data_IF_665268189533
#
_entry.id   IF_665268189533
#
_cell.length_a   1.000
_cell.length_b   1.000
_cell.length_c   1.000
_cell.angle_alpha   90.00
_cell.angle_beta   90.00
_cell.angle_gamma   90.00
#
_symmetry.space_group_name_H-M   'P 1'
#
loop_
_entity.id
_entity.type
_entity.pdbx_description
1 polymer ?
#
# COMPACT_ATOMS: atom_id res chain seq x y z
N UNK A 1 7.52 -9.63 4.48
CA UNK A 1 6.86 -8.34 3.31
C UNK A 1 7.49 -6.69 3.34
N UNK A 2 7.84 -5.54 2.20
CA UNK A 2 8.70 -4.55 2.44
C UNK A 2 7.51 -3.71 2.39
N UNK A 3 7.48 -2.34 2.69
CA UNK A 3 6.77 -1.57 2.48
C UNK A 3 6.82 -0.82 1.02
N UNK A 4 7.55 -1.12 0.57
CA UNK A 4 7.92 -0.64 -0.99
C UNK A 4 7.42 -1.21 -1.79
N UNK A 5 7.30 -2.91 -1.67
CA UNK A 5 6.17 -3.55 -2.23
C UNK A 5 5.21 -3.11 -2.26
N UNK A 6 4.30 -2.99 -1.32
CA UNK A 6 3.14 -2.80 -1.03
C UNK A 6 2.96 -1.66 -1.57
N UNK A 7 3.55 -0.43 -1.21
CA UNK A 7 3.61 1.16 -2.08
C UNK A 7 3.67 0.62 -4.17
N UNK A 8 4.15 -0.20 -4.12
CA UNK A 8 4.09 -0.28 -5.83
C UNK A 8 3.13 -0.40 -6.16
N UNK A 9 2.77 -1.46 -5.51
CA UNK A 9 1.21 -1.99 -6.11
C UNK A 9 0.10 -1.26 -5.88
N UNK A 10 0.16 -0.27 -4.14
CA UNK A 10 -0.77 0.82 -4.86
C UNK A 10 -0.90 2.01 -5.64
N UNK A 11 0.47 2.21 -5.74
CA UNK A 11 1.22 2.94 -7.19
C UNK A 11 0.12 2.61 -8.46
N UNK A 12 0.82 1.11 -8.69
CA UNK A 12 0.15 0.32 -10.14
C UNK A 12 -1.73 0.61 -9.44
N UNK A 13 -2.14 0.39 -8.69
CA UNK A 13 -3.77 0.25 -8.53
C UNK A 13 -4.23 1.62 -9.35
N UNK A 14 -3.25 2.95 -8.28
CA UNK A 14 -4.29 3.79 -8.49
C UNK A 14 -4.14 4.46 -9.88
N UNK A 15 -2.66 4.08 -10.69
CA UNK A 15 -2.90 4.03 -12.29
C UNK A 15 -3.85 3.45 -13.21
N UNK A 16 -4.23 2.62 -12.95
CA UNK A 16 -5.06 1.58 -13.51
C UNK A 16 -6.26 2.05 -13.15
N UNK A 17 -7.04 2.71 -12.15
CA UNK A 17 -7.88 4.14 -12.15
C UNK A 17 -7.53 5.13 -13.23
N UNK A 18 -6.96 5.31 -13.95
CA UNK A 18 -7.06 6.50 -14.72
C UNK A 18 -6.71 7.84 -14.38
N UNK A 19 -6.46 7.99 -12.96
CA UNK A 19 -6.13 9.18 -12.24
C UNK A 19 -7.38 10.21 -12.52
N UNK A 20 -9.02 10.06 -12.47
CA UNK A 20 -9.60 10.53 -12.53
C UNK A 20 -9.75 10.89 -10.74
N UNK A 21 -9.80 12.69 -10.82
CA UNK A 21 -10.04 13.35 -9.27
C UNK A 21 -11.13 13.83 -8.92
N UNK A 22 -12.13 13.32 -9.62
CA UNK A 22 -13.73 13.30 -9.19
C UNK A 22 -13.61 11.55 -8.83
N UNK A 23 -13.48 10.55 -9.52
CA UNK A 23 -13.32 9.23 -8.99
C UNK A 23 -12.79 9.34 -7.53
N UNK A 24 -14.37 8.70 -6.22
CA UNK A 24 -13.81 8.15 -4.79
C UNK A 24 -13.06 7.30 -4.84
N UNK A 25 -13.08 6.39 -6.02
CA UNK A 25 -11.71 5.02 -5.75
C UNK A 25 -10.70 5.87 -6.11
N UNK A 26 -10.23 6.42 -6.95
CA UNK A 26 -8.72 6.59 -7.20
C UNK A 26 -8.43 7.86 -5.98
N UNK A 27 -9.43 8.76 -5.71
CA UNK A 27 -9.12 9.04 -4.13
C UNK A 27 -8.75 9.01 -3.02
N UNK A 28 -9.04 7.89 -2.62
CA UNK A 28 -9.20 6.52 -1.87
C UNK A 28 -7.81 6.21 -1.87
N UNK A 29 -7.06 5.67 -3.19
CA UNK A 29 -5.95 4.88 -3.22
C UNK A 29 -4.86 6.44 -3.29
N UNK A 30 -5.47 7.21 -3.74
CA UNK A 30 -4.13 8.40 -4.01
C UNK A 30 -3.95 9.29 -2.70
N UNK A 31 -4.54 9.08 -2.07
CA UNK A 31 -4.35 9.74 -0.63
C UNK A 31 -4.20 8.89 0.63
N UNK A 32 -4.52 7.64 0.19
CA UNK A 32 -3.86 6.13 1.15
C UNK A 32 -2.21 6.01 0.52
N UNK A 33 -2.12 6.22 -0.59
CA UNK A 33 -0.47 5.69 -1.05
C UNK A 33 0.17 7.38 -0.60
N UNK A 34 -0.23 8.02 -0.96
CA UNK A 34 0.23 9.63 -0.24
C UNK A 34 0.90 9.38 1.13
N UNK A 35 -0.08 9.61 1.89
CA UNK A 35 -0.08 9.83 3.46
C UNK A 35 1.05 8.01 4.11
N UNK A 36 0.61 6.91 3.50
CA UNK A 36 1.59 5.68 3.53
C UNK A 36 3.19 5.92 3.12
N UNK A 37 3.35 7.04 2.12
CA UNK A 37 4.71 6.86 1.54
C UNK A 37 5.21 8.33 2.52
N UNK A 38 4.60 9.11 3.24
CA UNK A 38 4.92 9.66 4.02
C UNK A 38 5.64 9.06 4.90
N UNK A 39 4.67 8.11 5.87
CA UNK A 39 5.21 7.61 6.94
C UNK A 39 5.80 5.97 6.82
N UNK A 40 6.44 5.98 5.86
CA UNK A 40 7.27 4.99 5.81
C UNK A 40 8.19 3.88 6.91
N UNK A 41 8.50 4.60 7.92
CA UNK A 41 8.83 3.89 8.94
C UNK A 41 7.71 3.75 9.77
N UNK A 42 6.49 3.88 10.02
CA UNK A 42 5.37 3.23 10.63
C UNK A 42 4.97 2.80 10.14
N UNK A 43 4.46 2.90 8.99
CA UNK A 43 4.06 1.36 8.02
C UNK A 43 4.96 -0.12 7.63
N UNK A 44 6.57 0.27 7.90
CA UNK A 44 6.66 -0.64 7.43
C UNK A 44 7.32 -1.20 8.78
N UNK A 45 7.27 -1.16 10.06
CA UNK A 45 6.33 -1.38 11.96
C UNK A 45 5.38 -2.56 11.50
N UNK A 46 4.20 -1.79 10.99
CA UNK A 46 3.27 -2.23 11.27
C UNK A 46 3.30 -3.67 9.54
N UNK A 47 3.78 -3.57 9.07
CA UNK A 47 3.99 -4.24 8.18
C UNK A 47 5.07 -5.73 8.45
N UNK A 48 5.75 -5.84 9.82
CA UNK A 48 6.74 -6.33 10.39
C UNK A 48 5.98 -7.43 11.62
N UNK A 49 4.99 -5.93 12.48
CA UNK A 49 4.10 -6.82 13.09
C UNK A 49 2.68 -7.86 12.36
N UNK A 50 2.48 -7.70 11.22
CA UNK A 50 1.59 -8.22 10.56
C UNK A 50 2.17 -9.53 10.02
N UNK A 51 3.47 -9.60 9.49
CA UNK A 51 4.65 -10.82 9.19
C UNK A 51 4.51 -11.32 10.15
N UNK A 52 4.80 -11.38 11.48
CA UNK A 52 5.32 -12.02 12.79
C UNK A 52 3.64 -12.74 13.06
N UNK A 53 2.33 -12.49 13.04
CA UNK A 53 0.97 -12.67 12.82
C UNK A 53 1.16 -13.43 11.65
N UNK A 54 1.74 -14.04 10.83
CA UNK A 54 1.53 -15.12 9.38
C UNK A 54 0.63 -14.46 8.27
N UNK A 55 0.36 -13.10 8.30
CA UNK A 55 -0.62 -12.30 7.20
C UNK A 55 0.33 -12.40 6.14
N UNK A 56 1.34 -12.92 5.66
CA UNK A 56 2.26 -13.19 4.75
C UNK A 56 2.46 -14.85 4.37
N UNK A 57 1.87 -15.91 5.09
CA UNK A 57 2.18 -16.72 4.46
C UNK A 57 2.08 -17.83 3.44
N UNK A 58 0.98 -17.26 2.93
CA UNK A 58 0.81 -17.78 1.54
C UNK A 58 1.50 -16.85 0.44
N UNK A 59 2.20 -16.04 0.57
CA UNK A 59 2.68 -14.99 -0.60
C UNK A 59 4.13 -15.10 -0.41
N UNK A 60 4.59 -15.57 0.54
CA UNK A 60 6.12 -16.48 0.48
C UNK A 60 5.85 -17.52 0.10
N UNK A 61 6.65 -17.98 -1.03
CA UNK A 61 6.70 -19.61 -1.08
C UNK A 61 7.56 -20.13 -0.66
#
# INVERSE_FOLDING_TARGET
>A
MKAETILAELNRARKDLGEDKSDIEWLALHHAFCFLSYKMSDFQKYLDEEARKGAFDEYEP
#
